data_IF_131753891951
#
_entry.id   IF_131753891951
#
_cell.length_a   1.000
_cell.length_b   1.000
_cell.length_c   1.000
_cell.angle_alpha   90.00
_cell.angle_beta   90.00
_cell.angle_gamma   90.00
#
_symmetry.space_group_name_H-M   'P 1'
#
loop_
_entity.id
_entity.type
_entity.pdbx_description
1 polymer ?
#
# COMPACT_ATOMS: atom_id res chain seq x y z
N UNK A 1 -8.47 -2.47 5.90
CA UNK A 1 -7.77 -1.80 5.47
C UNK A 1 -6.46 -2.85 4.02
N UNK A 2 -6.53 -3.79 4.25
CA UNK A 2 -5.46 -4.55 3.29
C UNK A 2 -6.16 -4.79 1.79
N UNK A 3 -7.10 -4.95 1.84
CA UNK A 3 -7.78 -4.59 0.03
C UNK A 3 -7.03 -3.63 -0.22
N UNK A 4 -7.19 -2.36 0.06
CA UNK A 4 -7.20 -1.00 -0.54
C UNK A 4 -5.80 -1.18 -0.66
N UNK A 5 -5.12 -1.36 -0.30
CA UNK A 5 -3.53 -2.00 -0.37
C UNK A 5 -3.37 -2.66 -1.96
N UNK A 6 -4.03 -3.31 -2.15
CA UNK A 6 -3.63 -3.98 -3.66
C UNK A 6 -3.13 -3.61 -4.36
N UNK A 7 -3.43 -2.28 -4.64
CA UNK A 7 -2.73 -1.33 -5.75
C UNK A 7 -1.52 -0.80 -5.71
N UNK A 8 -1.24 -0.43 -4.15
CA UNK A 8 0.00 -0.46 -3.53
C UNK A 8 1.66 -1.16 -3.72
N UNK A 9 0.78 -2.59 -3.60
CA UNK A 9 1.81 -3.96 -3.89
C UNK A 9 1.88 -4.09 -4.98
N UNK A 10 1.10 -3.85 -5.90
CA UNK A 10 0.87 -4.38 -7.37
C UNK A 10 2.12 -3.02 -7.64
N UNK A 11 1.81 -2.36 -7.53
CA UNK A 11 3.33 -0.89 -7.86
C UNK A 11 4.03 -1.17 -7.32
N UNK A 12 4.32 -1.70 -6.51
CA UNK A 12 5.74 -2.09 -5.45
C UNK A 12 6.22 -3.04 -5.84
N UNK A 13 5.92 -4.39 -6.20
CA UNK A 13 6.17 -5.66 -6.80
C UNK A 13 6.04 -5.31 -8.18
N UNK A 14 5.87 -4.56 -9.15
CA UNK A 14 6.09 -3.78 -10.27
C UNK A 14 7.27 -2.91 -10.11
N UNK A 15 7.91 -2.11 -9.56
CA UNK A 15 9.08 -1.52 -9.50
C UNK A 15 10.38 -2.22 -8.49
N UNK A 16 10.28 -3.03 -7.52
CA UNK A 16 10.95 -3.43 -6.75
C UNK A 16 10.88 -5.33 -6.81
N UNK A 17 10.33 -5.84 -7.98
CA UNK A 17 10.75 -7.06 -7.79
C UNK A 17 9.85 -7.92 -6.50
N UNK A 18 10.57 -9.14 -6.43
CA UNK A 18 9.48 -10.02 -5.54
C UNK A 18 10.12 -9.70 -4.05
N UNK A 19 8.85 -9.93 -3.18
CA UNK A 19 8.70 -9.65 -1.95
C UNK A 19 9.55 -11.14 -1.26
N UNK A 20 11.11 -10.30 -0.58
CA UNK A 20 12.01 -11.70 0.53
C UNK A 20 11.75 -11.93 1.76
N UNK A 21 10.77 -10.84 2.15
CA UNK A 21 10.60 -10.79 3.25
C UNK A 21 8.90 -10.02 3.97
N UNK A 22 8.17 -10.83 4.52
CA UNK A 22 6.77 -9.73 4.91
C UNK A 22 6.90 -9.82 6.28
N UNK A 23 6.73 -8.42 7.55
CA UNK A 23 6.40 -8.41 8.29
C UNK A 23 5.05 -8.11 9.00
N UNK A 24 4.32 -8.69 9.68
CA UNK A 24 2.82 -7.47 10.07
C UNK A 24 3.05 -6.69 11.33
N UNK A 25 2.97 -5.50 11.65
CA UNK A 25 3.05 -4.87 13.01
C UNK A 25 2.30 -4.64 13.29
N UNK A 26 0.56 -4.42 12.70
CA UNK A 26 -0.36 -4.15 13.39
C UNK A 26 -1.91 -4.48 12.41
N UNK A 27 -2.55 -5.11 13.01
CA UNK A 27 -3.62 -5.21 12.09
C UNK A 27 -5.07 -5.68 12.72
N UNK A 28 -6.16 -4.39 12.51
CA UNK A 28 -7.43 -4.40 13.07
C UNK A 28 -7.85 -4.09 12.17
N UNK A 29 -9.61 -4.14 12.40
CA UNK A 29 -10.95 -3.55 10.72
C UNK A 29 -10.17 -2.73 10.43
N UNK A 30 -10.11 -1.87 10.61
CA UNK A 30 -9.65 -0.21 9.95
C UNK A 30 -8.38 0.03 9.33
N UNK A 31 -7.35 -0.34 10.00
CA UNK A 31 -6.19 -0.01 9.93
C UNK A 31 -4.99 -1.64 10.18
N UNK A 32 -3.82 -1.57 8.98
CA UNK A 32 -2.57 -2.28 8.90
C UNK A 32 -1.63 -1.57 8.80
N UNK A 33 -0.55 -2.52 9.54
CA UNK A 33 0.97 -1.85 9.21
C UNK A 33 1.95 -2.95 9.30
N UNK A 34 2.93 -2.75 8.68
CA UNK A 34 3.71 -3.53 8.50
C UNK A 34 5.52 -3.14 7.61
N UNK A 35 6.32 -3.93 7.07
CA UNK A 35 7.23 -4.28 6.53
C UNK A 35 7.06 -5.14 5.67
N UNK A 36 8.17 -4.68 4.33
CA UNK A 36 7.92 -5.74 2.98
C UNK A 36 9.33 -5.68 2.35
N UNK A 37 10.32 -6.52 2.56
CA UNK A 37 11.39 -6.58 1.95
C UNK A 37 10.93 -7.15 0.18
N UNK A 38 11.33 -6.52 -0.45
CA UNK A 38 11.61 -6.76 -2.20
C UNK A 38 13.00 -6.72 -2.33
N UNK A 39 13.44 -7.36 -3.54
CA UNK A 39 14.62 -7.81 -4.33
C UNK A 39 15.50 -6.52 -4.33
N UNK A 40 14.71 -5.45 -4.40
CA UNK A 40 15.42 -3.93 -4.97
C UNK A 40 15.10 -2.80 -3.82
N UNK A 41 14.42 -3.16 -2.77
CA UNK A 41 14.08 -1.91 -1.37
C UNK A 41 13.31 -2.97 0.00
N UNK A 42 13.17 -1.78 0.91
CA UNK A 42 12.88 -2.41 1.91
C UNK A 42 11.56 -1.21 2.55
N UNK A 43 10.55 -1.29 2.77
CA UNK A 43 9.31 -0.97 2.56
C UNK A 43 8.28 -0.74 3.77
N UNK A 44 8.45 -0.06 4.69
CA UNK A 44 7.70 -0.06 5.84
C UNK A 44 6.14 0.96 5.47
N UNK A 45 5.03 0.13 5.57
CA UNK A 45 4.07 0.61 5.35
C UNK A 45 2.68 0.42 6.13
N UNK A 46 1.64 1.49 5.80
CA UNK A 46 0.60 2.36 6.57
C UNK A 46 -0.61 2.43 6.05
N UNK A 47 -1.44 1.27 6.02
CA UNK A 47 -2.88 1.55 5.43
C UNK A 47 -3.65 1.90 6.29
N UNK A 48 -4.90 2.80 6.19
CA UNK A 48 -6.02 3.06 7.59
C UNK A 48 -7.04 3.73 6.61
N UNK A 49 -8.59 2.88 7.27
CA UNK A 49 -9.46 3.66 6.34
C UNK A 49 -9.97 4.40 7.49
N UNK A 50 -9.31 4.73 9.35
CA UNK A 50 -9.79 5.64 9.86
C UNK A 50 -9.23 7.08 9.31
N UNK A 51 -10.71 7.87 9.34
CA UNK A 51 -10.27 9.39 9.20
C UNK A 51 -9.53 10.08 10.13
N UNK A 52 -9.32 9.70 11.63
CA UNK A 52 -8.46 9.87 12.75
C UNK A 52 -7.27 10.19 12.48
N UNK A 53 -6.66 9.37 11.89
CA UNK A 53 -5.67 8.54 11.65
C UNK A 53 -4.57 9.75 9.70
N UNK A 54 -5.63 10.72 9.04
CA UNK A 54 -5.58 11.04 8.34
C UNK A 54 -4.42 12.58 8.90
N UNK A 55 -3.14 12.40 8.72
CA UNK A 55 -2.10 13.88 8.59
C UNK A 55 -2.72 14.77 8.69
N UNK A 56 -2.44 15.87 9.20
CA UNK A 56 -2.61 17.18 9.87
C UNK A 56 -2.84 18.54 8.94
N UNK A 57 -1.62 17.91 7.79
CA UNK A 57 -1.92 18.97 6.25
C UNK A 57 -2.70 18.34 5.74
N UNK A 58 -3.72 17.29 5.52
CA UNK A 58 -4.72 16.88 4.44
C UNK A 58 -5.90 16.98 5.37
N UNK A 59 -6.23 16.87 6.33
CA UNK A 59 -7.15 17.98 7.23
C UNK A 59 -7.39 19.00 7.18
N UNK A 60 -6.22 19.71 7.36
CA UNK A 60 -6.40 21.09 6.82
C UNK A 60 -6.45 21.38 5.61
N UNK A 61 -6.46 20.79 4.51
CA UNK A 61 -6.54 20.97 3.00
C UNK A 61 -7.97 20.31 2.79
N UNK A 62 -8.82 19.67 3.62
CA UNK A 62 -10.25 19.23 3.44
C UNK A 62 -10.21 17.64 2.76
N UNK A 63 -8.85 16.94 2.56
CA UNK A 63 -8.68 16.09 1.61
C UNK A 63 -9.49 14.64 2.48
N UNK A 64 -10.28 14.25 2.06
CA UNK A 64 -10.76 12.81 2.37
C UNK A 64 -9.97 11.89 1.94
N UNK A 65 -8.87 11.95 1.42
CA UNK A 65 -7.63 10.68 1.33
C UNK A 65 -6.51 11.30 0.96
N UNK A 66 -5.31 10.36 1.68
CA UNK A 66 -4.41 10.98 1.80
C UNK A 66 -3.23 9.61 1.08
N UNK A 67 -2.23 9.81 0.00
CA UNK A 67 -1.73 8.56 0.06
C UNK A 67 -0.11 9.75 -0.40
N UNK A 68 1.03 8.74 0.08
CA UNK A 68 2.31 9.61 -0.38
C UNK A 68 3.48 8.40 -0.17
N UNK A 69 4.67 8.35 -0.84
CA UNK A 69 5.72 7.50 -0.89
C UNK A 69 6.77 8.39 -0.30
N UNK A 70 7.52 7.89 1.12
CA UNK A 70 8.58 9.03 1.56
C UNK A 70 10.37 7.81 1.07
N UNK A 71 11.02 8.57 0.08
CA UNK A 71 12.03 7.88 -0.26
C UNK A 71 13.09 8.82 0.26
N UNK A 72 14.27 8.40 0.84
CA UNK A 72 15.42 9.24 1.07
C UNK A 72 15.08 10.08 1.81
N UNK A 73 13.86 10.33 2.57
CA UNK A 73 13.04 11.65 2.98
C UNK A 73 12.18 12.75 2.25
N UNK A 74 12.10 11.97 0.84
CA UNK A 74 11.51 13.20 -0.03
C UNK A 74 10.12 12.58 0.08
N UNK A 75 9.00 12.90 0.61
CA UNK A 75 7.93 12.69 0.21
C UNK A 75 7.04 12.89 -0.85
N UNK A 76 6.64 11.93 -1.58
CA UNK A 76 6.00 12.03 -2.85
C UNK A 76 4.57 12.20 -2.34
N UNK A 77 3.45 12.73 -2.89
CA UNK A 77 2.15 12.87 -2.32
C UNK A 77 1.39 12.55 -3.47
N UNK A 78 0.67 11.94 -3.78
CA UNK A 78 -0.37 11.81 -4.92
C UNK A 78 -1.57 11.31 -4.68
N UNK A 79 -1.89 11.35 -3.66
CA UNK A 79 -3.64 11.18 -3.51
C UNK A 79 -4.73 12.13 -4.56
N UNK A 80 -4.31 12.77 -5.31
CA UNK A 80 -5.37 12.91 -6.66
C UNK A 80 -5.00 12.50 -7.64
N UNK A 81 -3.98 11.54 -8.04
CA UNK A 81 -2.86 11.04 -9.14
C UNK A 81 -4.20 9.64 -10.03
N UNK A 82 -5.56 9.10 -9.86
CA UNK A 82 -5.87 8.19 -10.28
C UNK A 82 -7.37 8.27 -10.69
N UNK A 83 -7.56 9.57 -11.76
CA UNK A 83 -8.52 9.87 -12.66
C UNK A 83 -8.55 8.70 -13.63
N UNK A 84 -9.57 8.84 -14.02
CA UNK A 84 -10.16 8.12 -15.84
C UNK A 84 -9.01 6.56 -16.18
N UNK A 85 -8.96 5.65 -14.96
CA UNK A 85 -8.15 4.73 -14.86
C UNK A 85 -9.54 3.46 -15.28
N UNK A 86 -10.37 3.68 -15.32
CA UNK A 86 -11.79 2.66 -15.80
C UNK A 86 -11.14 3.02 -17.25
N UNK A 87 -11.40 4.19 -17.98
CA UNK A 87 -11.43 4.33 -19.65
C UNK A 87 -10.09 3.83 -20.36
N UNK A 88 -8.97 4.29 -19.60
CA UNK A 88 -8.11 3.66 -19.53
C UNK A 88 -7.83 2.02 -19.79
N UNK A 89 -8.66 1.82 -19.08
CA UNK A 89 -8.32 -0.08 -19.65
C UNK A 89 -9.25 -0.66 -20.01
N UNK A 90 -10.26 0.33 -20.42
CA UNK A 90 -11.24 -0.14 -21.43
C UNK A 90 -10.85 -0.13 -22.62
N UNK A 91 -9.85 0.59 -23.07
CA UNK A 91 -9.38 0.96 -23.60
C UNK A 91 -7.87 0.17 -24.46
N UNK A 92 -7.62 -0.31 -23.49
CA UNK A 92 -6.81 -1.10 -23.35
C UNK A 92 -6.98 -2.50 -23.94
N UNK A 93 -8.13 -2.99 -23.07
CA UNK A 93 -8.99 -4.25 -23.59
C UNK A 93 -9.53 -4.00 -24.61
N UNK A 94 -10.15 -3.23 -25.66
CA UNK A 94 -11.05 -2.79 -27.11
C UNK A 94 -9.43 -3.21 -27.75
N UNK A 95 -8.26 -2.53 -27.34
CA UNK A 95 -6.96 -3.07 -28.20
C UNK A 95 -6.67 -4.11 -28.51
N UNK A 96 -6.59 -4.98 -27.36
CA UNK A 96 -6.45 -6.48 -27.40
C UNK A 96 -4.86 -6.29 -26.17
N UNK A 97 -4.84 -5.32 -25.45
CA UNK A 97 -3.66 -4.82 -24.76
C UNK A 97 -3.86 -4.85 -23.28
N UNK A 98 -5.53 -5.66 -22.67
CA UNK A 98 -5.90 -5.59 -21.24
C UNK A 98 -5.04 -6.98 -20.83
N UNK A 99 -5.36 -6.34 -19.42
CA UNK A 99 -4.70 -7.18 -18.71
C UNK A 99 -5.07 -8.15 -17.54
N UNK A 100 -4.17 -9.28 -17.96
CA UNK A 100 -4.59 -10.82 -17.26
C UNK A 100 -4.97 -10.77 -15.70
N UNK A 101 -4.92 -12.40 -15.49
CA UNK A 101 -5.24 -12.60 -13.95
C UNK A 101 -4.03 -12.73 -13.14
N UNK A 102 -3.19 -12.88 -14.49
CA UNK A 102 -1.55 -13.04 -14.02
C UNK A 102 -0.94 -11.81 -13.41
N UNK A 103 -1.25 -10.99 -14.25
CA UNK A 103 -0.31 -9.77 -14.01
C UNK A 103 -0.92 -8.99 -12.03
N UNK A 104 -2.52 -9.53 -12.06
CA UNK A 104 -2.46 -9.19 -10.15
C UNK A 104 -2.00 -10.42 -9.70
N UNK A 105 -1.66 -11.70 -9.84
CA UNK A 105 -2.06 -12.72 -9.00
C UNK A 105 -0.42 -12.48 -7.42
N UNK A 106 0.57 -11.56 -7.50
CA UNK A 106 1.28 -11.38 -7.00
C UNK A 106 1.12 -10.25 -5.94
N UNK A 107 0.13 -9.24 -5.95
CA UNK A 107 -0.40 -8.24 -5.44
C UNK A 107 -1.32 -9.27 -4.85
N UNK A 108 -2.39 -9.86 -5.18
CA UNK A 108 -3.44 -10.45 -4.20
C UNK A 108 -2.51 -11.94 -3.38
N UNK A 109 -1.59 -12.29 -3.98
CA UNK A 109 -1.06 -12.61 -2.64
C UNK A 109 -0.51 -12.26 -1.89
N UNK A 110 0.24 -11.17 -2.40
CA UNK A 110 0.77 -10.06 -0.90
C UNK A 110 -0.57 -10.14 0.18
N UNK A 111 -1.62 -9.54 -0.26
CA UNK A 111 -2.97 -9.29 0.11
C UNK A 111 -3.09 -10.48 1.08
N UNK A 112 -3.30 -11.98 0.71
CA UNK A 112 -3.30 -12.58 1.47
C UNK A 112 -2.71 -12.97 2.43
N UNK A 113 -1.26 -13.25 2.13
CA UNK A 113 0.09 -13.34 2.88
C UNK A 113 0.07 -12.36 4.13
N UNK A 114 -0.48 -11.04 4.13
CA UNK A 114 -0.35 -9.98 5.04
C UNK A 114 -1.72 -10.31 6.05
N UNK A 115 -3.16 -10.44 5.61
CA UNK A 115 -3.85 -11.31 6.21
C UNK A 115 -3.41 -12.38 7.10
N UNK A 116 -3.07 -13.57 6.78
CA UNK A 116 -3.06 -14.80 7.61
C UNK A 116 -1.29 -14.65 8.30
N UNK A 117 -0.61 -13.75 8.14
CA UNK A 117 0.55 -13.66 8.73
C UNK A 117 0.08 -13.09 10.51
N UNK A 118 1.28 -13.83 11.34
CA UNK A 118 1.04 -13.57 12.51
C UNK A 118 1.91 -11.98 13.40
N UNK A 119 1.39 -11.49 13.91
CA UNK A 119 1.81 -9.97 14.46
C UNK A 119 2.84 -9.77 14.81
N UNK A 120 3.98 -9.48 14.61
CA UNK A 120 5.30 -9.59 15.11
C UNK A 120 5.16 -8.21 16.12
N UNK A 121 5.18 -8.61 17.82
CA UNK A 121 5.14 -7.53 19.14
C UNK A 121 5.91 -6.79 18.81
N UNK A 122 7.33 -6.46 18.42
CA UNK A 122 8.30 -5.91 18.74
C UNK A 122 9.29 -5.33 17.44
N UNK A 123 8.45 -4.78 16.38
CA UNK A 123 9.65 -4.82 15.54
C UNK A 123 10.23 -4.16 15.28
N UNK A 124 12.04 -4.60 14.27
CA UNK A 124 12.88 -4.15 14.46
C UNK A 124 12.28 -2.68 13.67
N UNK A 125 11.96 -1.95 12.72
CA UNK A 125 11.31 -1.48 11.39
C UNK A 125 10.06 -0.94 11.41
N UNK A 126 9.58 -0.42 12.56
CA UNK A 126 8.58 -0.01 12.23
C UNK A 126 7.99 1.15 11.57
N UNK A 127 6.61 1.16 10.85
CA UNK A 127 6.27 2.39 10.42
C UNK A 127 5.81 3.75 11.14
N UNK A 128 6.53 5.05 11.23
CA UNK A 128 6.26 6.07 12.10
C UNK A 128 5.33 6.23 12.44
N UNK A 129 3.99 5.93 11.81
CA UNK A 129 1.98 5.93 11.86
C UNK A 129 1.88 5.00 13.20
N UNK A 130 2.64 4.26 13.34
CA UNK A 130 2.11 2.92 14.34
C UNK A 130 2.17 3.37 15.47
N UNK A 131 3.03 4.25 15.83
CA UNK A 131 2.83 4.87 17.48
C UNK A 131 1.63 5.56 17.06
N UNK A 132 0.73 6.06 16.22
CA UNK A 132 -0.16 6.55 16.46
C UNK A 132 -1.75 5.67 16.69
N UNK A 133 -1.70 4.46 16.54
CA UNK A 133 -2.61 3.76 16.77
C UNK A 133 -2.12 2.25 17.97
N UNK A 134 -1.02 2.04 18.70
CA UNK A 134 -1.10 1.30 19.70
C UNK A 134 -0.87 2.49 20.65
#
# INVERSE_FOLDING_TARGET
>A
ATNIGVHFYDMLHFIFGDIVKNEVHFRDEKTASGYLEYERARVRWFLSIDANNLPSNAVKGEKLTYRSITIENEELEFSGGFTDLHTQSYQRILNGNGYGVEENRAAIETVEVIRITPIVENPANPHPLLAKVK
#
